data_IF_185515943368
#
_entry.id   IF_185515943368
#
_cell.length_a   1.000
_cell.length_b   1.000
_cell.length_c   1.000
_cell.angle_alpha   90.00
_cell.angle_beta   90.00
_cell.angle_gamma   90.00
#
_symmetry.space_group_name_H-M   'P 1'
#
loop_
_entity.id
_entity.type
_entity.pdbx_description
1 polymer ?
#
# COMPACT_ATOMS: atom_id res chain seq x y z
N UNK A 1 28.31 3.30 -2.62
CA UNK A 1 28.12 3.32 -4.29
C UNK A 1 26.65 4.31 -3.77
N UNK A 2 26.17 4.39 -4.85
CA UNK A 2 25.34 5.36 -4.78
C UNK A 2 23.75 4.40 -4.50
N UNK A 3 24.13 3.62 -4.71
CA UNK A 3 23.01 2.49 -4.43
C UNK A 3 22.57 2.03 -2.83
N UNK A 4 23.91 1.81 -2.28
CA UNK A 4 24.13 1.64 -1.04
C UNK A 4 23.78 3.04 -0.08
N UNK A 5 23.89 4.46 -0.84
CA UNK A 5 23.26 5.64 0.30
C UNK A 5 21.78 5.32 -0.38
N UNK A 6 21.15 5.15 -1.13
CA UNK A 6 19.51 5.02 -1.44
C UNK A 6 19.34 3.84 -0.06
N UNK A 7 19.53 2.69 -0.07
CA UNK A 7 19.45 1.80 0.42
C UNK A 7 19.66 1.94 2.15
N UNK A 8 20.67 2.87 2.66
CA UNK A 8 20.70 2.83 4.29
C UNK A 8 20.18 4.26 4.48
N UNK A 9 19.38 5.70 3.59
CA UNK A 9 18.55 6.26 3.68
C UNK A 9 16.83 5.70 3.56
N UNK A 10 16.66 4.34 2.80
CA UNK A 10 15.09 3.69 3.11
C UNK A 10 15.14 3.13 4.33
N UNK A 11 16.36 2.53 4.84
CA UNK A 11 16.71 1.85 6.47
C UNK A 11 16.67 2.47 7.12
N UNK A 12 16.80 3.91 7.11
CA UNK A 12 16.99 5.22 8.06
C UNK A 12 15.92 5.84 8.54
N UNK A 13 14.43 5.44 7.39
CA UNK A 13 13.28 6.25 7.64
C UNK A 13 12.51 5.33 8.71
N UNK A 14 11.85 5.97 9.71
CA UNK A 14 10.78 5.39 10.65
C UNK A 14 9.78 5.08 10.12
N UNK A 15 9.43 4.00 10.23
CA UNK A 15 8.21 3.70 9.22
C UNK A 15 6.98 4.67 9.49
N UNK A 16 5.71 4.30 8.46
CA UNK A 16 5.03 5.71 8.79
C UNK A 16 5.46 6.75 8.91
N UNK A 17 6.41 7.60 8.83
CA UNK A 17 6.58 8.77 8.96
C UNK A 17 8.01 9.01 7.56
N UNK A 18 7.89 8.38 7.01
CA UNK A 18 8.19 8.42 5.36
C UNK A 18 7.50 9.11 4.51
N UNK A 19 7.81 10.08 3.74
CA UNK A 19 7.08 10.69 2.26
C UNK A 19 7.17 9.54 1.76
N UNK A 20 5.98 8.84 1.10
CA UNK A 20 6.01 7.96 0.09
C UNK A 20 6.33 7.78 -1.29
N UNK A 21 6.00 9.37 -1.76
CA UNK A 21 6.66 9.68 -2.89
C UNK A 21 7.73 10.12 -2.99
N UNK A 22 8.70 10.30 -1.77
CA UNK A 22 10.54 10.25 -2.17
C UNK A 22 10.70 8.96 -1.50
N UNK A 23 9.92 7.94 -0.85
CA UNK A 23 10.30 6.50 -0.76
C UNK A 23 10.47 5.82 -2.23
N UNK A 24 9.15 5.89 -3.09
CA UNK A 24 9.00 5.57 -4.26
C UNK A 24 9.82 6.09 -5.29
N UNK A 25 10.31 7.48 -5.41
CA UNK A 25 11.79 8.14 -6.13
C UNK A 25 12.99 7.61 -5.90
N UNK A 26 13.35 7.17 -4.90
CA UNK A 26 14.02 6.23 -4.30
C UNK A 26 14.73 4.76 -4.68
N UNK A 27 13.14 4.18 -4.45
CA UNK A 27 12.99 2.74 -4.89
C UNK A 27 13.16 2.71 -6.16
N UNK A 28 12.53 3.53 -7.05
CA UNK A 28 12.57 3.66 -8.46
C UNK A 28 14.28 3.92 -9.25
N UNK A 29 14.95 4.93 -8.53
CA UNK A 29 16.28 5.07 -8.74
C UNK A 29 16.86 3.82 -8.32
N UNK A 30 16.82 3.23 -7.31
CA UNK A 30 17.46 2.11 -6.95
C UNK A 30 17.65 1.12 -8.19
N UNK A 31 16.09 0.40 -8.33
CA UNK A 31 15.61 -0.17 -9.38
C UNK A 31 16.40 -0.07 -10.96
N UNK A 32 16.75 1.52 -11.32
CA UNK A 32 17.25 1.81 -12.21
C UNK A 32 18.62 1.64 -12.39
N UNK A 33 19.67 2.24 -11.49
CA UNK A 33 20.98 1.67 -10.77
C UNK A 33 21.26 0.18 -11.18
N UNK A 34 20.53 -0.63 -10.30
CA UNK A 34 20.93 -2.24 -9.66
C UNK A 34 20.45 -2.72 -11.60
N UNK A 35 19.95 -2.16 -12.67
CA UNK A 35 19.49 -2.47 -14.06
C UNK A 35 20.54 -2.50 -14.69
N UNK A 36 21.33 -1.18 -14.73
CA UNK A 36 22.73 -0.79 -15.27
C UNK A 36 23.66 -1.77 -15.07
N UNK A 37 23.94 -1.85 -13.13
CA UNK A 37 25.15 -2.16 -13.14
C UNK A 37 25.18 -3.81 -13.34
N UNK A 38 23.95 -4.30 -13.47
CA UNK A 38 24.33 -5.86 -13.84
C UNK A 38 24.30 -6.03 -15.30
N UNK A 39 23.89 -5.12 -16.04
CA UNK A 39 24.02 -5.39 -17.54
C UNK A 39 25.21 -5.08 -17.81
N UNK A 40 26.12 -3.96 -17.25
CA UNK A 40 27.39 -3.46 -17.66
C UNK A 40 28.53 -4.26 -17.17
N UNK A 41 28.55 -5.02 -15.77
CA UNK A 41 29.11 -6.24 -15.19
C UNK A 41 28.73 -6.76 -15.39
N UNK A 42 29.06 -8.31 -15.87
CA UNK A 42 28.97 -9.44 -16.15
C UNK A 42 29.71 -10.41 -14.92
N UNK A 43 28.28 -10.23 -13.65
CA UNK A 43 28.72 -10.28 -12.29
C UNK A 43 28.54 -11.72 -11.57
N UNK A 44 29.72 -12.02 -12.00
CA UNK A 44 29.62 -13.54 -10.63
C UNK A 44 28.78 -13.22 -9.42
N UNK A 45 27.71 -13.47 -9.42
CA UNK A 45 26.63 -13.04 -8.02
C UNK A 45 27.76 -13.48 -6.52
N UNK A 46 29.10 -14.29 -6.62
CA UNK A 46 29.67 -14.52 -5.31
C UNK A 46 31.13 -13.48 -5.40
N UNK A 47 30.93 -12.64 -6.78
CA UNK A 47 31.80 -12.12 -6.35
C UNK A 47 31.53 -10.57 -5.11
N UNK A 48 32.57 -9.92 -4.42
CA UNK A 48 32.33 -8.58 -3.80
C UNK A 48 31.10 -7.86 -3.76
N UNK A 49 31.62 -7.43 -4.82
CA UNK A 49 30.30 -6.46 -5.61
C UNK A 49 28.68 -7.14 -6.13
N UNK A 50 28.44 -8.52 -6.04
CA UNK A 50 27.46 -8.98 -6.17
C UNK A 50 26.89 -8.96 -4.89
N UNK A 51 27.57 -9.28 -3.27
CA UNK A 51 27.51 -9.64 -2.70
C UNK A 51 27.00 -7.93 -1.56
N UNK A 52 27.32 -7.03 -2.25
CA UNK A 52 27.17 -5.53 -1.67
C UNK A 52 25.80 -5.06 -2.25
N UNK A 53 25.96 -5.47 -3.81
CA UNK A 53 24.50 -5.08 -4.47
C UNK A 53 22.91 -5.99 -3.86
N UNK A 54 23.71 -7.40 -3.41
CA UNK A 54 22.30 -8.22 -2.49
C UNK A 54 22.03 -7.60 -1.39
N UNK A 55 23.32 -6.84 -0.87
CA UNK A 55 22.92 -6.53 0.31
C UNK A 55 21.98 -5.29 0.75
N UNK A 56 22.34 -4.41 -0.24
CA UNK A 56 21.92 -2.48 -0.56
C UNK A 56 19.75 -3.50 -1.08
N UNK A 57 20.02 -4.26 -1.99
CA UNK A 57 18.74 -4.68 -2.46
C UNK A 57 17.85 -5.34 -0.93
N UNK A 58 18.58 -6.21 -0.22
CA UNK A 58 17.73 -6.65 1.00
C UNK A 58 17.27 -5.49 2.15
N UNK A 59 18.18 -4.90 2.03
CA UNK A 59 18.25 -3.49 2.86
C UNK A 59 16.65 -2.74 2.47
N UNK A 60 16.53 -2.26 1.00
CA UNK A 60 15.75 -1.65 0.60
C UNK A 60 14.35 -2.88 0.62
N UNK A 61 14.15 -3.86 0.30
CA UNK A 61 13.12 -4.92 -0.01
C UNK A 61 12.14 -4.60 1.54
N UNK A 62 13.38 -5.01 2.68
CA UNK A 62 13.06 -4.69 4.50
C UNK A 62 12.15 -3.67 4.58
N UNK A 63 12.99 -2.42 4.00
CA UNK A 63 12.22 -0.92 4.69
C UNK A 63 10.93 -0.93 3.83
N UNK A 64 10.81 -0.94 2.70
CA UNK A 64 9.16 -1.43 1.52
C UNK A 64 8.21 -1.77 2.19
N UNK A 65 9.15 -3.14 2.73
CA UNK A 65 7.99 -4.61 3.28
C UNK A 65 7.13 -3.72 4.74
N UNK A 66 8.14 -3.38 5.66
CA UNK A 66 8.10 -2.70 6.82
C UNK A 66 7.16 -1.44 6.73
N UNK A 67 7.25 -0.69 5.73
CA UNK A 67 6.63 0.23 5.37
C UNK A 67 5.20 -0.36 4.96
N UNK A 68 5.04 -0.94 3.77
CA UNK A 68 3.54 -1.47 3.54
C UNK A 68 3.12 -2.33 4.52
N UNK A 69 3.85 -3.03 5.64
CA UNK A 69 2.85 -3.74 6.64
C UNK A 69 1.74 -2.49 7.60
N UNK A 70 1.90 -1.96 7.32
CA UNK A 70 0.87 -0.91 7.83
C UNK A 70 -0.08 -0.28 6.92
N UNK A 71 -0.45 -0.66 5.68
CA UNK A 71 -1.09 -0.17 5.14
C UNK A 71 -2.47 -0.84 5.20
N UNK A 72 -3.10 -1.74 5.49
CA UNK A 72 -3.98 -2.32 6.10
C UNK A 72 -4.49 -1.59 6.69
N UNK A 73 -3.68 -0.95 7.61
CA UNK A 73 -4.43 -0.65 8.99
C UNK A 73 -4.65 0.75 9.07
N UNK A 74 -4.07 1.46 8.17
CA UNK A 74 -4.51 2.84 7.68
C UNK A 74 -5.97 2.96 7.03
N UNK A 75 -6.24 1.35 5.97
CA UNK A 75 -7.12 1.40 5.30
C UNK A 75 -8.13 1.24 6.04
N UNK A 76 -7.90 0.08 7.27
CA UNK A 76 -9.12 -0.02 8.39
C UNK A 76 -9.49 1.37 8.72
N UNK A 77 -8.57 2.00 9.17
CA UNK A 77 -8.98 3.38 10.02
C UNK A 77 -9.48 4.66 9.27
N UNK A 78 -9.60 4.24 7.65
CA UNK A 78 -10.26 5.20 7.14
C UNK A 78 -11.66 4.88 6.27
N UNK A 79 -11.79 3.58 6.24
CA UNK A 79 -12.73 2.70 6.11
C UNK A 79 -13.06 2.03 6.72
N UNK A 80 -14.26 2.33 7.66
CA UNK A 80 -13.97 1.13 8.93
C UNK A 80 -15.34 0.68 8.88
N UNK A 81 -15.05 -1.04 9.60
CA UNK A 81 -16.14 -1.61 10.05
C UNK A 81 -16.71 -1.61 11.44
N UNK A 82 -17.93 -1.43 12.10
CA UNK A 82 -18.35 -1.77 13.46
C UNK A 82 -19.01 -3.45 13.20
N UNK A 83 -18.77 -4.16 14.19
CA UNK A 83 -19.87 -5.12 14.88
C UNK A 83 -20.68 -4.62 14.77
N UNK A 84 -22.20 -5.47 14.53
CA UNK A 84 -23.10 -5.00 15.29
C UNK A 84 -23.79 -6.55 15.60
N UNK A 85 -24.80 -6.80 16.60
CA UNK A 85 -25.48 -7.46 17.63
C UNK A 85 -24.58 -8.07 19.15
N UNK A 86 -25.09 -8.95 20.01
CA UNK A 86 -23.78 -9.65 20.74
C UNK A 86 -23.31 -10.32 20.52
N UNK A 87 -23.18 -10.82 19.08
CA UNK A 87 -21.89 -11.82 18.65
C UNK A 87 -20.60 -11.38 19.27
N UNK A 88 -20.12 -12.22 19.82
CA UNK A 88 -18.66 -12.15 20.31
C UNK A 88 -17.29 -12.26 18.91
N UNK A 89 -16.05 -11.93 19.22
CA UNK A 89 -15.09 -11.90 18.22
C UNK A 89 -15.91 -12.65 17.01
N UNK A 90 -16.14 -12.35 15.84
CA UNK A 90 -16.53 -12.74 14.46
C UNK A 90 -17.51 -12.52 14.12
N UNK A 91 -18.33 -11.82 15.06
CA UNK A 91 -19.63 -11.20 14.55
C UNK A 91 -19.99 -10.67 12.61
N UNK A 92 -21.33 -10.13 12.47
CA UNK A 92 -20.81 -10.04 11.48
C UNK A 92 -21.16 -8.30 11.05
N UNK A 93 -20.11 -7.83 10.01
CA UNK A 93 -19.81 -6.09 10.22
C UNK A 93 -20.24 -5.42 9.35
N UNK A 94 -21.44 -4.00 9.51
CA UNK A 94 -21.21 -3.20 8.80
C UNK A 94 -20.01 -1.73 8.99
N UNK A 95 -20.19 -1.22 7.57
CA UNK A 95 -19.93 0.06 7.58
C UNK A 95 -20.04 0.99 8.62
N UNK A 96 -19.31 1.71 9.21
CA UNK A 96 -19.38 2.74 10.50
C UNK A 96 -20.35 4.35 9.68
N UNK A 97 -21.13 4.54 9.28
CA UNK A 97 -21.89 5.69 8.65
C UNK A 97 -22.27 6.65 9.94
N UNK A 98 -21.99 6.49 10.68
CA UNK A 98 -22.17 7.20 12.15
C UNK A 98 -21.64 8.60 12.10
N UNK A 99 -20.56 9.14 11.06
CA UNK A 99 -19.86 9.84 10.96
C UNK A 99 -19.28 9.95 9.32
N UNK A 100 -19.60 11.16 8.88
CA UNK A 100 -18.56 11.33 7.90
C UNK A 100 -17.06 10.57 7.36
N UNK A 101 -16.81 10.74 5.83
CA UNK A 101 -15.30 10.10 6.09
C UNK A 101 -14.40 10.69 6.19
N UNK A 102 -13.30 10.35 7.10
CA UNK A 102 -12.25 11.44 7.38
C UNK A 102 -11.29 11.80 6.24
N UNK A 103 -11.39 13.09 5.88
CA UNK A 103 -10.27 13.56 4.30
C UNK A 103 -8.87 13.15 4.21
N UNK A 104 -8.40 13.70 5.92
CA UNK A 104 -6.64 13.39 6.27
C UNK A 104 -6.70 11.59 6.55
N UNK A 105 -7.38 10.97 6.71
CA UNK A 105 -7.14 9.73 6.59
C UNK A 105 -7.42 8.66 5.82
N UNK A 106 -8.18 9.67 4.36
CA UNK A 106 -8.63 8.88 3.01
C UNK A 106 -6.88 9.07 2.14
N UNK A 107 -6.60 10.84 2.39
CA UNK A 107 -5.76 11.62 1.68
C UNK A 107 -4.31 10.21 2.20
N UNK A 108 -4.31 9.62 3.00
CA UNK A 108 -2.84 8.91 3.84
C UNK A 108 -3.04 7.49 2.88
N UNK A 109 -4.82 6.98 3.02
CA UNK A 109 -4.75 5.60 2.28
C UNK A 109 -4.53 5.78 0.76
N UNK A 110 -4.77 7.00 -0.19
CA UNK A 110 -5.07 7.69 -1.33
C UNK A 110 -3.34 6.96 -1.77
N UNK A 111 -2.36 8.28 -0.61
CA UNK A 111 -0.28 8.11 -0.65
C UNK A 111 -0.85 6.67 -0.72
N UNK A 112 -0.66 5.92 0.10
CA UNK A 112 -0.30 4.24 0.57
C UNK A 112 -0.56 3.49 -1.14
N UNK A 113 -1.71 3.43 -1.47
CA UNK A 113 -2.09 3.39 -2.62
C UNK A 113 -1.49 3.64 -4.00
N UNK A 114 -1.32 5.14 -4.42
CA UNK A 114 -0.17 5.09 -5.42
C UNK A 114 1.38 4.99 -4.56
N UNK A 115 1.84 3.54 -3.70
CA UNK A 115 3.28 3.74 -3.40
C UNK A 115 3.02 2.82 -3.95
N UNK A 116 1.75 1.70 -3.60
CA UNK A 116 1.63 0.26 -4.12
C UNK A 116 1.62 0.25 -5.53
N UNK A 117 1.10 1.04 -6.66
CA UNK A 117 0.37 0.70 -7.71
C UNK A 117 2.24 1.53 -8.02
N UNK A 118 2.74 2.03 -7.75
CA UNK A 118 4.34 2.39 -8.38
C UNK A 118 5.66 1.67 -7.90
N UNK A 119 5.59 1.42 -7.06
CA UNK A 119 6.24 -0.22 -6.73
C UNK A 119 6.19 -1.32 -7.61
N UNK A 120 4.95 -1.75 -7.44
CA UNK A 120 4.40 -3.14 -7.98
C UNK A 120 5.25 -3.08 -9.33
N UNK A 121 5.24 -2.36 -10.40
CA UNK A 121 6.01 -2.75 -11.73
C UNK A 121 7.32 -2.91 -11.46
N UNK A 122 8.69 -2.64 -10.24
CA UNK A 122 9.49 -2.74 -10.29
C UNK A 122 10.06 -3.99 -8.62
N UNK A 123 8.54 -4.30 -8.58
CA UNK A 123 9.24 -5.11 -6.27
C UNK A 123 9.53 -6.43 -7.27
N UNK A 124 9.82 -7.05 -8.58
CA UNK A 124 10.69 -8.01 -9.26
C UNK A 124 12.27 -7.84 -9.00
N UNK A 125 12.63 -6.30 -9.48
CA UNK A 125 13.84 -6.50 -9.68
C UNK A 125 14.32 -6.22 -8.11
N UNK A 126 13.70 -5.98 -6.92
CA UNK A 126 13.85 -5.38 -5.81
C UNK A 126 13.89 -7.29 -5.16
N UNK A 127 13.15 -8.35 -5.47
CA UNK A 127 12.80 -9.04 -4.25
C UNK A 127 11.93 -9.17 -3.13
N UNK A 128 11.10 -8.41 -3.76
CA UNK A 128 9.70 -7.77 -2.70
C UNK A 128 8.71 -8.45 -3.11
N UNK A 129 8.69 -8.99 -4.52
CA UNK A 129 7.03 -8.99 -5.42
C UNK A 129 6.28 -10.25 -4.56
N UNK A 130 6.38 -11.18 -3.79
CA UNK A 130 5.74 -11.71 -2.83
C UNK A 130 4.86 -10.78 -2.29
N UNK A 131 5.82 -9.85 -1.19
CA UNK A 131 4.92 -9.28 -0.40
C UNK A 131 4.66 -8.04 -0.99
N UNK A 132 4.71 -7.09 -2.22
CA UNK A 132 3.77 -6.41 -2.48
C UNK A 132 2.55 -6.98 -3.37
N UNK A 133 2.65 -8.36 -3.75
CA UNK A 133 1.76 -9.09 -4.41
C UNK A 133 0.42 -9.40 -3.13
N UNK A 134 1.08 -9.40 -2.01
CA UNK A 134 0.36 -9.92 -0.98
C UNK A 134 -0.58 -8.78 -0.42
N UNK A 135 0.15 -7.29 -0.31
CA UNK A 135 -0.37 -6.37 -0.19
C UNK A 135 -1.60 -6.08 -0.69
N UNK A 136 -0.98 -5.77 -2.12
CA UNK A 136 -2.32 -5.38 -3.09
C UNK A 136 -3.25 -6.33 -2.83
N UNK A 137 -3.39 -7.59 -3.39
CA UNK A 137 -4.20 -8.30 -3.08
C UNK A 137 -5.46 -7.82 -1.42
N UNK A 138 -4.57 -7.78 -0.54
CA UNK A 138 -5.39 -7.37 1.56
C UNK A 138 -6.08 -6.24 0.84
N UNK A 139 -5.66 -5.46 0.30
CA UNK A 139 -6.41 -3.97 -0.29
C UNK A 139 -7.23 -3.92 -0.74
N UNK A 140 -7.33 -4.57 -2.17
CA UNK A 140 -8.22 -5.05 -3.16
C UNK A 140 -9.23 -5.67 -2.59
N UNK A 141 -9.52 -6.70 -1.97
CA UNK A 141 -10.08 -7.73 -1.03
C UNK A 141 -11.20 -6.73 0.11
N UNK A 142 -10.42 -6.14 0.74
CA UNK A 142 -10.35 -4.78 1.87
C UNK A 142 -11.56 -4.12 1.20
N UNK A 143 -11.47 -3.58 0.44
CA UNK A 143 -12.33 -2.52 -0.78
C UNK A 143 -13.68 -3.11 -0.90
N UNK A 144 -13.08 -4.63 -1.70
CA UNK A 144 -14.46 -5.09 -2.51
C UNK A 144 -15.23 -5.41 -1.14
N UNK A 145 -15.17 -5.72 -0.30
CA UNK A 145 -15.90 -6.25 0.83
C UNK A 145 -16.29 -4.99 1.61
N UNK A 146 -15.97 -4.00 1.44
CA UNK A 146 -17.09 -2.90 2.07
C UNK A 146 -17.50 -2.00 1.62
N UNK A 147 -16.98 -2.30 0.21
CA UNK A 147 -18.14 -1.52 -1.30
C UNK A 147 -19.49 -2.45 -1.26
N UNK A 148 -19.36 -3.82 -1.26
CA UNK A 148 -20.44 -4.55 -0.90
C UNK A 148 -21.29 -4.45 -0.12
N UNK A 149 -21.15 -4.16 1.20
CA UNK A 149 -21.60 -3.84 2.30
C UNK A 149 -21.84 -2.59 2.33
N UNK A 150 -21.35 -1.39 1.67
CA UNK A 150 -21.63 -0.34 1.68
C UNK A 150 -23.03 -0.31 0.67
N UNK A 151 -22.75 -1.07 -0.07
CA UNK A 151 -23.95 -0.77 -1.09
C UNK A 151 -25.07 -1.40 -0.43
N UNK A 152 -24.90 -2.96 0.30
CA UNK A 152 -26.27 -3.28 1.47
C UNK A 152 -26.84 -2.19 2.39
N UNK A 153 -26.31 -1.37 2.72
CA UNK A 153 -26.42 -0.48 3.94
C UNK A 153 -27.09 0.66 3.29
N UNK A 154 -26.53 0.82 1.97
CA UNK A 154 -27.03 2.47 1.38
C UNK A 154 -28.59 1.87 1.14
N UNK A 155 -29.16 0.74 0.81
CA UNK A 155 -30.72 0.57 0.47
C UNK A 155 -31.42 0.62 1.60
N UNK A 156 -31.05 0.41 2.94
CA UNK A 156 -31.79 0.51 4.10
C UNK A 156 -31.58 1.78 4.50
N UNK A 157 -30.48 2.69 4.72
CA UNK A 157 -30.34 4.15 5.51
C UNK A 157 -30.89 5.05 4.64
N UNK A 158 -31.03 5.76 6.34
CA UNK A 158 -31.83 7.64 6.05
C UNK A 158 -30.93 8.35 6.28
N UNK A 159 -31.58 9.50 6.24
CA UNK A 159 -31.22 11.12 6.74
C UNK A 159 -29.37 10.58 5.97
N UNK A 160 -29.01 11.63 7.42
CA UNK A 160 -27.84 11.62 7.71
C UNK A 160 -26.71 10.28 7.33
N UNK A 161 -27.15 9.21 8.16
CA UNK A 161 -26.48 8.04 7.75
C UNK A 161 -26.72 7.81 6.11
N UNK A 162 -27.33 7.64 5.65
CA UNK A 162 -27.32 7.69 4.23
C UNK A 162 -26.37 8.81 3.29
N UNK A 163 -26.35 10.14 3.62
CA UNK A 163 -25.66 10.95 3.06
C UNK A 163 -24.38 10.64 3.70
N UNK A 164 -23.75 10.00 4.71
CA UNK A 164 -22.31 9.41 5.24
C UNK A 164 -21.96 8.41 4.12
N UNK A 165 -22.85 7.19 3.71
CA UNK A 165 -22.78 6.11 2.81
C UNK A 165 -22.25 6.33 1.77
N UNK A 166 -23.45 7.82 1.20
CA UNK A 166 -22.90 8.34 -0.26
C UNK A 166 -21.79 9.13 -0.08
N UNK A 167 -21.00 9.58 0.63
CA UNK A 167 -19.67 10.25 0.65
C UNK A 167 -18.65 8.66 1.02
N UNK A 168 -18.93 8.07 1.91
CA UNK A 168 -18.23 6.85 1.55
C UNK A 168 -18.14 5.92 0.11
N UNK A 169 -19.01 6.18 -0.54
CA UNK A 169 -18.95 5.44 -1.39
C UNK A 169 -17.82 5.65 -2.53
N UNK A 170 -18.34 7.07 -2.64
CA UNK A 170 -17.58 8.31 -3.77
C UNK A 170 -15.92 7.74 -3.06
N UNK A 171 -15.92 8.09 -1.49
CA UNK A 171 -14.27 7.37 -1.43
C UNK A 171 -13.88 6.08 -1.44
N UNK A 172 -14.24 5.01 -1.71
CA UNK A 172 -14.03 3.86 -1.75
C UNK A 172 -14.05 3.69 -3.24
N UNK A 173 -14.77 4.58 -4.03
CA UNK A 173 -14.54 4.44 -5.83
C UNK A 173 -13.69 5.17 -6.06
N UNK A 174 -12.86 6.48 -5.52
CA UNK A 174 -11.59 7.07 -5.56
C UNK A 174 -10.01 6.04 -5.34
N UNK A 175 -10.49 5.32 -4.20
CA UNK A 175 -9.52 4.42 -3.95
C UNK A 175 -9.70 3.59 -5.03
N UNK A 176 -10.41 3.04 -5.32
CA UNK A 176 -10.40 1.59 -6.04
C UNK A 176 -9.55 2.18 -7.52
N UNK A 177 -10.15 3.61 -8.06
CA UNK A 177 -9.73 4.26 -9.17
C UNK A 177 -7.82 4.49 -9.03
N UNK A 178 -7.13 5.00 -7.39
CA UNK A 178 -6.04 5.22 -7.19
C UNK A 178 -5.11 3.93 -7.82
N UNK A 179 -5.92 2.53 -7.13
CA UNK A 179 -5.12 1.49 -6.92
C UNK A 179 -5.03 0.92 -8.51
N UNK A 180 -6.51 1.09 -9.32
CA UNK A 180 -6.67 0.91 -10.62
C UNK A 180 -6.67 1.09 -12.14
N UNK A 181 -5.29 1.59 -12.13
CA UNK A 181 -4.59 1.47 -13.31
C UNK A 181 -3.81 0.96 -14.13
N UNK A 182 -3.65 -0.44 -14.65
CA UNK A 182 -2.61 -0.88 -15.29
C UNK A 182 -3.50 -1.32 -16.47
N UNK A 183 -4.17 -0.40 -17.53
CA UNK A 183 -4.11 -0.41 -18.37
C UNK A 183 -3.71 0.49 -19.43
N UNK A 184 -2.65 0.13 -20.10
CA UNK A 184 -2.15 -0.30 -20.97
C UNK A 184 -0.80 -1.07 -20.90
#
# INVERSE_FOLDING_TARGET
SDMEKIARRCEALRPGHADLDELLEDVRRFAHLSKGFTAEIDLHRNGEWGQRLLSARGRLSAAISQEMSRFETELVRALPFHQFGQYGRGGPMRPDLGKAPDRSRLDRVEACLRFVRGVTPICESLGAQSHCRSIRQQIETYLASYEDRLLEELRVSQGTSRTNAGDFLEAAARLHETLGEDRQ
#
